data_IF_319719140675
#
_entry.id   IF_319719140675
#
_cell.length_a   1.000
_cell.length_b   1.000
_cell.length_c   1.000
_cell.angle_alpha   90.00
_cell.angle_beta   90.00
_cell.angle_gamma   90.00
#
_symmetry.space_group_name_H-M   'P 1'
#
loop_
_entity.id
_entity.type
_entity.pdbx_description
1 polymer ?
#
# COMPACT_ATOMS: atom_id res chain seq x y z
N UNK A 1 11.14 4.44 -7.98
CA UNK A 1 9.70 4.29 -7.19
C UNK A 1 9.16 2.86 -6.59
N UNK A 2 10.17 1.72 -7.58
CA UNK A 2 10.02 -0.15 -6.80
C UNK A 2 10.29 -0.16 -5.49
N UNK A 3 11.41 0.24 -5.13
CA UNK A 3 11.59 -0.05 -3.76
C UNK A 3 10.63 0.32 -2.73
N UNK A 4 9.59 0.92 -2.45
CA UNK A 4 8.60 1.36 -1.91
C UNK A 4 7.53 0.88 -1.95
N UNK A 5 7.41 0.16 -3.65
CA UNK A 5 5.96 -0.65 -4.06
C UNK A 5 6.33 -2.07 -2.81
N UNK A 6 7.88 -2.84 -3.59
CA UNK A 6 8.07 -3.90 -2.67
C UNK A 6 7.85 -3.84 -1.37
N UNK A 7 8.00 -2.99 -0.09
CA UNK A 7 8.10 -3.31 0.86
C UNK A 7 6.89 -2.70 1.15
N UNK A 8 5.63 -1.78 0.70
CA UNK A 8 4.38 -1.99 1.05
C UNK A 8 3.94 -3.29 1.10
N UNK A 9 3.63 -3.65 -0.17
CA UNK A 9 3.67 -5.14 -0.68
C UNK A 9 3.73 -6.18 0.38
N UNK A 10 5.07 -6.37 0.63
CA UNK A 10 6.03 -7.17 1.93
C UNK A 10 5.09 -6.85 3.25
N UNK A 11 4.94 -5.86 3.33
CA UNK A 11 4.33 -5.10 4.91
C UNK A 11 2.98 -5.90 4.39
N UNK A 12 1.92 -5.42 3.64
CA UNK A 12 1.01 -5.86 3.65
C UNK A 12 0.91 -7.15 3.48
N UNK A 13 1.40 -8.00 3.12
CA UNK A 13 1.11 -9.31 3.26
C UNK A 13 1.71 -10.22 4.47
N UNK A 14 2.73 -9.55 4.74
CA UNK A 14 3.35 -10.26 6.33
C UNK A 14 2.23 -9.49 7.34
N UNK A 15 1.20 -8.44 7.15
CA UNK A 15 0.20 -8.29 8.23
C UNK A 15 -0.85 -9.49 7.76
N UNK A 16 -1.52 -9.27 6.59
CA UNK A 16 -2.37 -10.79 6.24
C UNK A 16 -1.95 -12.02 6.80
N UNK A 17 -0.80 -12.08 6.63
CA UNK A 17 -0.64 -13.34 7.44
C UNK A 17 -0.33 -14.03 8.77
N UNK A 18 -0.03 -12.37 10.01
CA UNK A 18 -0.68 -12.30 11.07
C UNK A 18 -1.85 -12.63 11.61
N UNK A 19 -2.67 -12.03 10.40
CA UNK A 19 -4.25 -12.31 11.11
C UNK A 19 -4.56 -13.30 10.75
N UNK A 20 -4.35 -14.43 9.62
CA UNK A 20 -4.98 -15.10 9.54
C UNK A 20 -4.05 -16.29 10.29
N UNK A 21 -3.00 -16.28 10.59
CA UNK A 21 -2.27 -16.97 11.73
C UNK A 21 -3.11 -16.86 13.26
N UNK A 22 -3.30 -15.58 13.40
CA UNK A 22 -4.32 -15.07 14.55
C UNK A 22 -5.97 -15.69 14.41
N UNK A 23 -6.29 -15.81 13.50
CA UNK A 23 -7.83 -16.16 13.37
C UNK A 23 -8.03 -17.71 13.37
N UNK A 24 -6.79 -18.23 12.86
CA UNK A 24 -6.73 -19.53 12.87
C UNK A 24 -6.35 -20.05 14.51
N UNK A 25 -5.84 -19.64 14.77
CA UNK A 25 -5.13 -19.72 16.48
C UNK A 25 -6.13 -20.02 17.66
N UNK A 26 -7.41 -19.03 16.94
CA UNK A 26 -8.39 -18.65 18.08
C UNK A 26 -9.32 -19.33 17.60
N UNK A 27 -9.24 -19.70 16.36
CA UNK A 27 -10.22 -20.98 15.47
C UNK A 27 -11.93 -20.17 15.45
N UNK A 28 -11.43 -18.72 15.03
CA UNK A 28 -12.76 -17.67 15.00
C UNK A 28 -13.63 -17.26 16.27
N UNK A 29 -13.37 -18.18 17.32
CA UNK A 29 -13.66 -17.62 18.23
C UNK A 29 -13.78 -16.38 18.89
N UNK A 30 -14.10 -15.28 17.97
CA UNK A 30 -14.07 -13.94 18.34
C UNK A 30 -14.99 -13.69 20.40
N UNK A 31 -15.99 -14.58 20.51
CA UNK A 31 -16.82 -14.42 21.67
C UNK A 31 -15.88 -14.65 23.25
N UNK A 32 -15.17 -15.83 22.96
CA UNK A 32 -13.63 -16.27 23.85
C UNK A 32 -12.58 -15.48 24.19
N UNK A 33 -12.46 -14.72 23.04
CA UNK A 33 -11.30 -13.31 23.06
C UNK A 33 -11.95 -12.12 23.69
N UNK A 34 -13.18 -12.06 23.71
CA UNK A 34 -13.44 -11.11 24.58
C UNK A 34 -13.95 -11.07 25.89
N UNK A 35 -14.04 -12.70 26.19
CA UNK A 35 -14.30 -13.36 27.57
C UNK A 35 -12.91 -13.21 28.05
N UNK A 36 -11.70 -13.75 27.40
CA UNK A 36 -10.69 -13.44 28.29
C UNK A 36 -10.35 -11.80 28.27
N UNK A 37 -10.89 -10.75 27.16
CA UNK A 37 -9.80 -9.42 27.46
C UNK A 37 -10.84 -8.58 28.70
N UNK A 38 -11.57 -9.42 28.77
CA UNK A 38 -12.65 -8.77 29.45
C UNK A 38 -12.62 -9.57 31.52
N UNK A 39 -12.04 -10.81 30.85
CA UNK A 39 -11.17 -11.25 32.89
C UNK A 39 -9.98 -10.99 32.72
N UNK A 40 -8.92 -10.21 31.81
CA UNK A 40 -8.07 -10.22 32.37
C UNK A 40 -8.01 -8.12 32.90
N UNK A 41 -8.84 -7.56 32.02
CA UNK A 41 -9.60 -6.23 32.59
C UNK A 41 -9.93 -6.01 34.47
N UNK A 42 -10.80 -7.36 34.30
CA UNK A 42 -10.73 -7.74 35.55
C UNK A 42 -9.97 -7.95 36.63
N UNK A 43 -8.95 -8.51 36.58
CA UNK A 43 -7.86 -8.68 36.88
C UNK A 43 -7.22 -7.77 37.23
N UNK A 44 -6.48 -7.15 36.13
CA UNK A 44 -6.15 -5.30 36.40
C UNK A 44 -7.07 -4.59 37.43
N UNK A 45 -8.03 -4.87 37.46
CA UNK A 45 -8.80 -3.88 38.57
C UNK A 45 -8.66 -4.47 39.74
N UNK A 46 -8.33 -5.70 40.19
CA UNK A 46 -8.72 -6.21 41.30
C UNK A 46 -7.09 -5.90 42.14
N UNK A 47 -6.24 -6.49 41.00
CA UNK A 47 -4.44 -5.93 41.31
C UNK A 47 -4.67 -4.34 41.63
N UNK A 48 -5.04 -3.79 40.73
CA UNK A 48 -4.86 -1.54 41.19
C UNK A 48 -5.98 -1.81 42.79
N UNK A 49 -6.99 -2.35 42.80
CA UNK A 49 -7.65 -2.38 43.76
C UNK A 49 -7.28 -2.84 45.40
N UNK A 50 -6.02 -3.28 45.17
CA UNK A 50 -5.26 -3.63 46.19
C UNK A 50 -6.17 -4.98 47.08
N UNK A 51 -7.08 -5.68 46.06
CA UNK A 51 -7.58 -7.30 46.47
C UNK A 51 -6.53 -8.42 47.01
N UNK A 52 -7.16 -9.12 48.06
CA UNK A 52 -6.56 -10.08 48.46
C UNK A 52 -5.85 -10.63 47.85
N UNK A 53 -4.14 -11.17 47.73
CA UNK A 53 -3.96 -12.00 47.43
C UNK A 53 -4.08 -13.40 46.81
N UNK A 54 -4.63 -14.13 47.88
CA UNK A 54 -5.65 -15.30 47.39
C UNK A 54 -6.71 -15.11 45.95
N UNK A 55 -7.08 -13.60 46.14
CA UNK A 55 -8.38 -13.55 44.82
C UNK A 55 -7.62 -12.72 43.73
N UNK A 56 -6.47 -12.55 43.60
CA UNK A 56 -5.93 -12.17 42.56
C UNK A 56 -4.94 -13.43 41.93
N UNK A 57 -4.54 -14.70 42.74
CA UNK A 57 -4.16 -15.65 42.36
C UNK A 57 -4.89 -16.65 41.68
N UNK A 58 -6.32 -16.88 42.38
CA UNK A 58 -7.54 -17.27 41.42
C UNK A 58 -7.93 -16.76 40.29
N UNK A 59 -7.71 -15.55 40.29
CA UNK A 59 -8.17 -14.38 39.47
C UNK A 59 -6.96 -14.63 37.85
N UNK A 60 -6.01 -15.32 38.31
CA UNK A 60 -4.60 -15.64 37.40
C UNK A 60 -5.11 -17.27 36.98
N UNK A 61 -5.33 -18.04 37.77
CA UNK A 61 -5.65 -19.59 37.44
C UNK A 61 -6.98 -19.53 36.36
N UNK A 62 -7.99 -18.74 36.95
CA UNK A 62 -8.73 -18.12 35.97
C UNK A 62 -8.51 -17.75 34.50
N UNK A 63 -7.66 -17.24 34.40
CA UNK A 63 -7.26 -16.29 33.07
C UNK A 63 -6.77 -17.15 32.17
N UNK A 64 -5.57 -18.01 32.89
CA UNK A 64 -4.60 -19.39 32.43
C UNK A 64 -5.54 -20.16 31.48
N UNK A 65 -6.77 -20.54 32.72
CA UNK A 65 -7.86 -21.83 32.09
C UNK A 65 -8.70 -21.09 30.70
N UNK A 66 -9.17 -19.95 30.42
CA UNK A 66 -9.44 -19.17 29.88
C UNK A 66 -8.67 -19.39 28.91
N UNK A 67 -7.78 -18.69 28.69
CA UNK A 67 -6.33 -18.88 27.48
C UNK A 67 -6.31 -20.14 26.80
N UNK A 68 -6.05 -21.20 27.95
CA UNK A 68 -5.94 -22.81 27.20
C UNK A 68 -7.25 -23.02 26.30
N UNK A 69 -8.54 -22.26 26.80
CA UNK A 69 -9.65 -22.94 25.90
C UNK A 69 -9.75 -21.73 24.37
N UNK A 70 -9.37 -20.89 24.72
CA UNK A 70 -9.60 -20.19 23.97
C UNK A 70 -8.15 -20.10 22.65
N UNK A 71 -7.28 -20.63 22.48
CA UNK A 71 -6.50 -20.74 21.61
C UNK A 71 -6.00 -22.40 21.15
N UNK A 72 -5.53 -22.22 20.19
CA UNK A 72 -5.59 -23.75 19.77
C UNK A 72 -4.15 -23.55 18.60
N UNK A 73 -3.08 -23.76 19.73
CA UNK A 73 -1.68 -23.78 19.05
C UNK A 73 -1.07 -24.89 18.23
N UNK A 74 -2.01 -25.91 18.19
CA UNK A 74 -1.79 -27.28 17.53
C UNK A 74 -2.40 -27.04 15.94
N UNK A 75 -3.41 -26.48 16.08
CA UNK A 75 -4.66 -26.22 14.76
C UNK A 75 -3.82 -25.04 14.38
N UNK A 76 -3.33 -24.13 14.93
CA UNK A 76 -2.62 -22.79 14.36
C UNK A 76 -1.18 -23.02 13.36
N UNK A 77 -0.90 -23.91 14.44
CA UNK A 77 0.85 -24.26 13.41
C UNK A 77 0.58 -25.38 12.28
N UNK A 78 -0.32 -25.89 12.33
CA UNK A 78 -0.96 -26.70 11.09
C UNK A 78 -1.27 -26.19 10.15
N UNK A 79 -1.57 -24.49 10.47
CA UNK A 79 -2.01 -23.62 9.04
C UNK A 79 -1.12 -23.29 9.20
N UNK A 80 0.01 -22.61 9.45
CA UNK A 80 1.15 -21.84 9.08
C UNK A 80 1.16 -21.68 7.43
N UNK A 81 1.60 -22.98 6.76
CA UNK A 81 1.31 -22.51 5.56
C UNK A 81 0.39 -22.01 4.49
N UNK A 82 -0.84 -22.30 5.40
CA UNK A 82 -1.69 -21.33 5.14
C UNK A 82 -2.09 -19.75 4.90
N UNK A 83 -2.04 -20.03 5.93
CA UNK A 83 -1.79 -18.43 6.14
C UNK A 83 -0.45 -17.20 5.75
N UNK A 84 0.82 -18.26 5.02
CA UNK A 84 1.61 -17.94 4.59
C UNK A 84 1.28 -17.55 2.98
N UNK A 85 0.38 -18.22 2.37
CA UNK A 85 -0.48 -18.38 1.47
C UNK A 85 -1.31 -16.97 0.95
N UNK A 86 -1.85 -17.33 2.08
CA UNK A 86 -2.65 -15.63 2.13
C UNK A 86 -1.76 -14.54 2.35
N UNK A 87 -1.07 -14.49 3.34
CA UNK A 87 0.31 -13.16 2.57
C UNK A 87 0.42 -13.35 1.91
N UNK A 88 0.61 -14.63 1.26
CA UNK A 88 1.73 -14.03 -0.26
C UNK A 88 0.06 -13.50 -1.13
N UNK A 89 -0.69 -13.99 -1.13
CA UNK A 89 -2.07 -13.60 -2.17
C UNK A 89 -2.33 -12.22 -2.31
N UNK A 90 -2.22 -11.75 -1.12
CA UNK A 90 -2.72 -10.38 -0.66
C UNK A 90 -1.11 -9.70 -0.71
N UNK A 91 0.18 -9.49 -0.69
CA UNK A 91 0.81 -9.26 -0.99
C UNK A 91 0.96 -8.96 -2.63
N UNK A 92 0.66 -10.18 -3.27
CA UNK A 92 0.74 -9.80 -4.76
C UNK A 92 -0.38 -9.30 -5.71
N UNK A 93 -1.60 -9.33 -4.84
CA UNK A 93 -2.41 -8.62 -5.20
C UNK A 93 -2.28 -6.93 -4.97
N UNK A 94 -1.77 -6.91 -3.72
CA UNK A 94 -1.51 -4.89 -3.24
C UNK A 94 -0.65 -4.64 -4.68
N UNK A 95 0.49 -5.46 -4.79
CA UNK A 95 1.74 -5.65 -5.66
C UNK A 95 1.14 -4.88 -6.97
N UNK A 96 -0.01 -6.35 -7.37
CA UNK A 96 -0.66 -5.99 -8.62
C UNK A 96 -1.78 -4.52 -8.95
N UNK A 97 -1.90 -4.01 -8.13
CA UNK A 97 -2.70 -2.63 -7.99
C UNK A 97 -2.19 -1.87 -8.03
N UNK A 98 -0.76 -1.43 -7.09
CA UNK A 98 0.05 -0.62 -7.26
C UNK A 98 0.77 -0.54 -8.66
N UNK A 99 1.12 -1.55 -9.40
CA UNK A 99 1.44 -1.96 -10.63
C UNK A 99 0.60 -1.30 -11.48
N UNK A 100 -0.64 -1.50 -11.79
CA UNK A 100 -1.57 -0.63 -12.54
C UNK A 100 -1.79 0.47 -12.74
N UNK A 101 -1.38 1.20 -11.28
CA UNK A 101 -1.53 2.13 -11.54
C UNK A 101 -0.12 2.91 -12.07
N UNK A 102 0.98 2.80 -11.98
CA UNK A 102 2.35 2.93 -12.74
C UNK A 102 2.31 2.83 -13.97
N UNK A 103 1.59 1.96 -14.45
CA UNK A 103 1.10 1.48 -15.96
C UNK A 103 -0.31 2.27 -16.36
N UNK A 104 -0.79 2.91 -15.71
CA UNK A 104 -1.59 3.56 -15.85
C UNK A 104 -1.32 5.44 -17.22
N UNK A 105 -1.35 5.23 -18.19
CA UNK A 105 -0.52 6.48 -19.12
C UNK A 105 -1.23 7.66 -17.67
N UNK A 106 -0.42 8.51 -17.45
CA UNK A 106 -0.98 10.01 -16.83
C UNK A 106 -1.65 10.78 -17.52
N UNK A 107 -2.87 10.98 -16.99
CA UNK A 107 -3.70 11.31 -17.84
C UNK A 107 -3.29 12.16 -19.29
N UNK A 108 -3.58 11.81 -20.14
CA UNK A 108 -3.65 12.38 -21.96
C UNK A 108 -3.31 14.18 -21.51
N UNK A 109 -4.14 14.53 -20.90
CA UNK A 109 -4.83 16.00 -20.49
C UNK A 109 -3.95 16.77 -19.88
N UNK A 110 -3.46 15.95 -18.90
CA UNK A 110 -2.45 16.97 -17.53
C UNK A 110 -1.21 16.88 -18.08
N UNK A 111 -0.52 15.73 -19.04
CA UNK A 111 0.95 15.40 -19.71
C UNK A 111 1.05 16.26 -20.66
N UNK A 112 -0.10 16.66 -21.72
CA UNK A 112 -0.13 18.03 -22.42
C UNK A 112 0.06 19.19 -21.61
N UNK A 113 -0.56 19.70 -20.75
CA UNK A 113 -0.90 20.39 -20.25
C UNK A 113 0.23 21.46 -19.41
N UNK A 114 1.21 19.85 -19.18
CA UNK A 114 2.52 20.41 -18.76
C UNK A 114 3.75 20.62 -19.86
N UNK A 115 3.51 20.18 -21.18
CA UNK A 115 4.20 20.37 -22.26
C UNK A 115 3.81 21.91 -22.34
N UNK A 116 2.24 22.09 -22.99
CA UNK A 116 2.15 23.33 -23.10
C UNK A 116 3.11 24.85 -21.91
N UNK A 117 3.02 23.79 -21.15
CA UNK A 117 3.08 25.18 -19.57
C UNK A 117 4.51 25.70 -19.92
N UNK A 118 5.73 24.36 -20.29
CA UNK A 118 6.96 24.23 -20.48
C UNK A 118 6.91 25.51 -21.65
N UNK A 119 6.33 24.96 -23.12
CA UNK A 119 7.12 25.49 -24.03
C UNK A 119 6.78 26.96 -24.03
N UNK A 120 5.12 27.56 -23.02
CA UNK A 120 4.53 28.88 -22.89
C UNK A 120 5.85 29.60 -22.42
N UNK A 121 6.70 29.03 -21.45
CA UNK A 121 7.73 29.53 -19.88
C UNK A 121 8.85 29.50 -21.05
N UNK A 122 9.46 29.25 -22.50
CA UNK A 122 10.60 29.35 -22.99
C UNK A 122 10.75 29.83 -24.34
N UNK A 123 9.03 30.50 -24.74
CA UNK A 123 9.34 30.66 -25.60
C UNK A 123 8.56 30.48 -27.11
N UNK A 124 7.72 29.24 -26.80
CA UNK A 124 7.76 28.50 -27.84
C UNK A 124 8.14 27.15 -28.66
N UNK A 125 9.57 27.63 -28.06
CA UNK A 125 10.65 25.80 -28.42
C UNK A 125 11.47 25.48 -26.78
N UNK A 126 11.71 24.22 -26.69
CA UNK A 126 11.66 23.64 -25.94
C UNK A 126 12.59 21.86 -26.38
N UNK A 127 13.71 21.42 -25.26
CA UNK A 127 14.31 19.90 -25.46
C UNK A 127 13.69 18.94 -24.85
N UNK A 128 13.74 17.75 -25.16
CA UNK A 128 13.15 16.53 -24.12
C UNK A 128 13.80 17.26 -22.83
N UNK A 129 15.27 17.33 -22.98
CA UNK A 129 16.09 17.49 -21.48
C UNK A 129 15.54 18.70 -20.80
N UNK A 130 14.93 19.94 -21.45
CA UNK A 130 14.19 20.64 -20.89
C UNK A 130 13.15 20.44 -20.39
N UNK A 131 12.57 19.33 -20.88
CA UNK A 131 11.23 18.63 -20.70
C UNK A 131 11.59 17.39 -19.37
N UNK A 132 12.77 17.58 -19.24
CA UNK A 132 12.94 16.54 -18.21
C UNK A 132 13.14 17.21 -16.88
N UNK A 133 14.68 18.16 -17.39
CA UNK A 133 14.66 19.00 -16.11
C UNK A 133 13.46 20.06 -15.10
N UNK A 134 12.35 20.50 -16.15
CA UNK A 134 11.54 21.09 -15.80
C UNK A 134 9.89 20.81 -15.27
N UNK A 135 9.67 19.76 -15.56
CA UNK A 135 8.50 18.96 -15.78
C UNK A 135 8.64 17.78 -14.13
N UNK A 136 7.92 16.93 -13.45
CA UNK A 136 7.81 15.98 -13.14
C UNK A 136 7.44 14.67 -13.58
N UNK A 137 8.00 14.77 -15.40
CA UNK A 137 7.55 13.94 -16.03
C UNK A 137 9.04 12.75 -15.89
N UNK A 138 8.94 11.52 -16.58
CA UNK A 138 9.82 10.63 -16.72
C UNK A 138 10.31 10.62 -18.13
N UNK A 139 11.50 10.08 -18.16
CA UNK A 139 11.96 9.93 -19.67
C UNK A 139 11.01 9.59 -20.74
N UNK A 140 10.11 8.56 -20.35
CA UNK A 140 9.80 7.54 -20.82
C UNK A 140 8.26 7.89 -21.30
N UNK A 141 7.64 8.66 -20.04
CA UNK A 141 6.66 9.55 -20.71
C UNK A 141 6.54 11.22 -21.30
N UNK A 142 7.82 11.91 -21.14
CA UNK A 142 8.10 12.88 -22.11
C UNK A 142 8.16 12.10 -23.28
N UNK A 143 8.86 11.08 -23.52
CA UNK A 143 9.07 11.03 -25.14
C UNK A 143 7.60 10.32 -25.02
N UNK A 144 6.46 10.01 -24.57
CA UNK A 144 5.41 9.25 -25.27
C UNK A 144 4.25 10.72 -25.46
N UNK A 145 4.63 11.97 -24.55
CA UNK A 145 3.84 12.81 -25.05
C UNK A 145 4.12 13.43 -26.26
N UNK A 146 5.45 13.61 -26.15
CA UNK A 146 5.82 14.85 -27.29
C UNK A 146 5.73 13.81 -28.80
N UNK A 147 5.88 12.70 -28.58
CA UNK A 147 5.68 11.79 -30.21
C UNK A 147 4.02 11.66 -30.22
N UNK A 148 3.08 11.53 -29.62
CA UNK A 148 1.85 11.69 -29.40
C UNK A 148 1.77 13.36 -29.86
N UNK A 149 1.70 14.38 -29.28
CA UNK A 149 1.66 15.83 -29.84
C UNK A 149 2.41 16.22 -31.20
N UNK A 150 3.20 15.66 -31.14
CA UNK A 150 3.69 15.55 -32.99
C UNK A 150 3.11 14.86 -33.99
N UNK A 151 2.37 13.66 -33.54
CA UNK A 151 1.23 12.96 -34.30
C UNK A 151 -0.20 13.60 -34.46
N UNK A 152 -0.54 14.10 -33.60
CA UNK A 152 -1.29 15.11 -33.31
C UNK A 152 -1.46 16.58 -34.04
N UNK A 153 0.30 16.95 -34.75
CA UNK A 153 0.67 18.34 -35.52
C UNK A 153 0.51 18.90 -34.78
N UNK A 154 0.87 19.05 -32.94
CA UNK A 154 0.23 20.41 -32.16
C UNK A 154 1.18 20.70 -31.84
N UNK A 155 2.66 19.71 -32.10
CA UNK A 155 4.18 20.56 -31.93
C UNK A 155 4.77 19.98 -33.55
N UNK A 156 5.96 20.65 -33.59
CA UNK A 156 6.83 20.55 -34.66
C UNK A 156 8.15 20.40 -34.22
N UNK A 157 9.02 19.32 -34.77
CA UNK A 157 9.84 18.74 -34.44
C UNK A 157 11.15 19.32 -35.65
N UNK A 158 12.43 20.17 -34.89
CA UNK A 158 13.75 20.87 -35.43
C UNK A 158 14.53 19.96 -35.08
N UNK A 159 15.23 18.99 -35.26
CA UNK A 159 16.53 18.45 -34.76
C UNK A 159 15.90 18.04 -33.49
N UNK A 160 16.85 18.60 -31.99
CA UNK A 160 16.66 17.78 -31.16
C UNK A 160 15.34 18.61 -30.35
N UNK A 161 14.96 19.84 -31.30
CA UNK A 161 14.16 21.09 -30.81
C UNK A 161 12.57 20.59 -30.89
N UNK A 162 11.71 20.93 -30.30
CA UNK A 162 10.26 20.79 -30.37
C UNK A 162 9.78 22.10 -30.08
N UNK A 163 9.05 22.56 -31.20
CA UNK A 163 7.90 24.15 -31.12
C UNK A 163 6.74 23.90 -31.19
N UNK A 164 6.20 25.06 -30.65
CA UNK A 164 4.19 24.83 -30.83
C UNK A 164 4.35 25.22 -32.38
N UNK A 165 3.49 24.78 -32.71
CA UNK A 165 2.85 24.90 -33.94
C UNK A 165 1.74 26.24 -33.91
N UNK A 166 2.07 27.00 -34.32
CA UNK A 166 1.09 28.21 -34.65
C UNK A 166 -0.34 28.07 -34.95
N UNK A 167 -1.50 28.32 -34.17
CA UNK A 167 -2.92 27.78 -34.49
C UNK A 167 -3.17 26.62 -33.15
N UNK A 168 -2.56 26.21 -32.64
CA UNK A 168 -2.77 25.39 -31.73
C UNK A 168 -3.54 25.86 -30.54
N UNK A 169 -4.78 25.85 -30.72
CA UNK A 169 -5.09 26.65 -29.05
C UNK A 169 -5.52 25.76 -28.60
N UNK A 170 -5.42 25.68 -26.76
CA UNK A 170 -5.64 25.04 -26.09
C UNK A 170 -6.91 24.67 -25.85
#
# INVERSE_FOLDING_TARGET
>A
MNALRIILSALAGCAAALVAYSAAFVRGDMAGVMGYLRARGALRRLTEGGADPAAVAAAHDALRTLGAQVGDPVLAARLIPLALLVGLAVGYAVWRVFGRKQTQPGRPDVQERMVYRLAWRKGGVFTLRDLAESSPLDETQARAVTGRMLELGRLTRDGESFSLRPGSRA
#
